data_IF_472393691031
#
_entry.id   IF_472393691031
#
_cell.length_a   1.000
_cell.length_b   1.000
_cell.length_c   1.000
_cell.angle_alpha   90.00
_cell.angle_beta   90.00
_cell.angle_gamma   90.00
#
_symmetry.space_group_name_H-M   'P 1'
#
loop_
_entity.id
_entity.type
_entity.pdbx_description
1 polymer ?
#
# COMPACT_ATOMS: atom_id res chain seq x y z
N UNK A 1 6.10 7.56 2.38
CA UNK A 1 5.24 6.34 2.07
C UNK A 1 6.21 5.17 1.24
N UNK A 2 6.68 4.91 0.66
CA UNK A 2 7.41 3.49 -0.10
C UNK A 2 8.67 3.37 0.72
N UNK A 3 9.22 4.57 1.17
CA UNK A 3 10.36 4.36 1.47
C UNK A 3 10.38 3.41 3.37
N UNK A 4 9.13 4.05 4.15
CA UNK A 4 8.72 3.77 5.12
C UNK A 4 7.97 2.65 4.59
N UNK A 5 7.38 1.60 4.16
CA UNK A 5 6.80 0.55 3.49
C UNK A 5 8.37 -0.82 3.41
N UNK A 6 9.17 -0.31 2.86
CA UNK A 6 10.45 -0.99 2.60
C UNK A 6 11.05 -0.77 3.95
N UNK A 7 11.01 -0.36 4.75
CA UNK A 7 11.85 -0.45 6.09
C UNK A 7 10.98 -1.28 7.16
N UNK A 8 9.96 -1.37 7.37
CA UNK A 8 8.63 -1.67 8.42
C UNK A 8 9.21 -3.31 7.66
N UNK A 9 8.57 -3.89 6.06
CA UNK A 9 8.40 -4.68 5.56
C UNK A 9 9.82 -5.92 5.78
N UNK A 10 10.99 -5.49 5.49
CA UNK A 10 12.15 -5.55 6.15
C UNK A 10 12.29 -5.76 7.61
N UNK A 11 11.99 -4.76 8.31
CA UNK A 11 11.95 -5.27 9.82
C UNK A 11 10.71 -6.10 10.42
N UNK A 12 9.51 -6.47 9.97
CA UNK A 12 8.84 -7.75 10.18
C UNK A 12 9.10 -8.92 9.16
N UNK A 13 9.93 -8.88 8.35
CA UNK A 13 10.32 -10.38 7.28
C UNK A 13 10.57 -11.78 7.93
N UNK A 14 11.27 -11.05 9.22
CA UNK A 14 11.23 -12.52 10.19
C UNK A 14 9.98 -13.22 10.80
N UNK A 15 9.18 -12.20 11.08
CA UNK A 15 7.75 -13.01 11.49
C UNK A 15 6.59 -13.28 11.00
N UNK A 16 7.35 -13.41 9.11
CA UNK A 16 6.39 -13.62 8.14
C UNK A 16 6.86 -15.01 7.33
N UNK A 17 8.45 -15.46 7.81
CA UNK A 17 8.77 -16.80 7.23
C UNK A 17 8.64 -17.48 7.83
N UNK A 18 7.50 -19.00 7.42
CA UNK A 18 7.45 -20.08 8.11
C UNK A 18 8.11 -21.05 7.80
N UNK A 19 9.19 -21.21 9.08
CA UNK A 19 10.50 -22.07 8.51
C UNK A 19 10.43 -22.79 10.04
N UNK A 20 9.71 -24.63 9.85
CA UNK A 20 10.19 -24.92 10.94
C UNK A 20 11.51 -24.84 12.05
N UNK A 21 11.27 -24.60 13.25
CA UNK A 21 12.35 -24.22 14.14
C UNK A 21 11.99 -23.01 14.49
N UNK A 22 11.47 -23.07 16.31
CA UNK A 22 12.05 -22.47 17.10
C UNK A 22 12.85 -21.02 17.42
N UNK A 23 12.21 -20.41 16.79
CA UNK A 23 12.19 -18.33 17.18
C UNK A 23 11.31 -17.99 17.29
N UNK A 24 11.00 -18.19 18.97
CA UNK A 24 10.08 -17.16 19.35
C UNK A 24 10.69 -15.60 19.45
N UNK A 25 10.54 -15.00 18.54
CA UNK A 25 10.97 -13.49 18.68
C UNK A 25 9.93 -13.03 19.30
N UNK A 26 9.62 -12.96 20.20
CA UNK A 26 8.34 -12.38 21.92
C UNK A 26 8.04 -11.30 21.08
N UNK A 27 9.04 -10.36 20.36
CA UNK A 27 8.38 -9.23 19.75
C UNK A 27 7.46 -9.25 18.63
N UNK A 28 7.45 -10.33 18.04
CA UNK A 28 6.49 -10.24 16.39
C UNK A 28 4.91 -9.97 16.94
N UNK A 29 4.32 -10.20 18.27
CA UNK A 29 3.37 -9.25 18.24
C UNK A 29 3.39 -7.81 18.63
N UNK A 30 4.06 -7.69 18.98
CA UNK A 30 4.43 -6.14 19.53
C UNK A 30 5.03 -5.06 18.11
N UNK A 31 5.32 -5.79 17.15
CA UNK A 31 5.56 -5.20 15.92
C UNK A 31 4.37 -5.31 15.24
N UNK A 32 3.91 -6.48 14.98
CA UNK A 32 2.29 -6.22 14.39
C UNK A 32 1.74 -5.10 14.61
N UNK A 33 1.25 -5.07 15.96
CA UNK A 33 0.16 -4.26 16.39
C UNK A 33 1.03 -2.96 16.15
N UNK A 34 2.20 -2.51 16.06
CA UNK A 34 3.15 -1.22 15.68
C UNK A 34 2.29 -1.02 14.10
N UNK A 35 2.61 -2.45 12.85
CA UNK A 35 2.99 -2.05 11.69
C UNK A 35 1.01 -1.55 11.69
N UNK A 36 0.26 -2.46 12.35
CA UNK A 36 -1.48 -2.41 12.54
C UNK A 36 -1.17 -0.95 12.80
N UNK A 37 -0.86 -0.14 13.86
CA UNK A 37 -1.13 1.68 14.36
C UNK A 37 -0.22 2.19 13.02
N UNK A 38 0.10 2.10 12.29
CA UNK A 38 0.80 2.42 11.03
C UNK A 38 -0.12 2.23 10.39
N UNK A 39 -0.50 1.32 9.69
CA UNK A 39 -1.68 1.18 8.48
C UNK A 39 -2.86 2.24 8.97
N UNK A 40 -3.12 2.16 9.58
CA UNK A 40 -4.35 2.69 10.35
C UNK A 40 -4.26 4.19 10.10
N UNK A 41 -2.84 4.52 10.85
CA UNK A 41 -2.84 6.06 10.37
C UNK A 41 -2.64 6.61 9.06
N UNK A 42 -2.16 5.35 7.89
CA UNK A 42 -1.65 5.71 6.27
C UNK A 42 -2.67 5.92 5.55
N UNK A 43 -3.98 5.03 6.12
CA UNK A 43 -5.24 4.74 5.55
C UNK A 43 -6.09 6.36 5.90
N UNK A 44 -6.05 6.83 6.63
CA UNK A 44 -6.27 8.22 7.57
C UNK A 44 -5.75 9.22 6.35
N UNK A 45 -4.51 8.93 6.86
CA UNK A 45 -3.78 10.73 5.68
C UNK A 45 -4.19 10.14 4.06
N UNK A 46 -4.60 8.87 3.65
CA UNK A 46 -4.78 8.97 2.24
C UNK A 46 -5.97 9.08 2.30
N UNK A 47 -7.05 9.03 2.93
CA UNK A 47 -8.16 9.55 2.80
C UNK A 47 -8.49 10.94 2.50
N UNK A 48 -7.52 11.46 3.46
CA UNK A 48 -7.54 13.49 3.14
C UNK A 48 -6.81 13.50 1.89
N UNK A 49 -5.46 13.21 1.95
CA UNK A 49 -5.07 13.35 0.51
C UNK A 49 -6.03 12.96 -0.45
N UNK A 50 -6.82 12.04 -0.92
CA UNK A 50 -7.67 11.17 -1.56
C UNK A 50 -9.14 12.53 -1.77
N UNK A 51 -9.38 12.83 -0.88
CA UNK A 51 -10.56 13.97 -0.35
C UNK A 51 -10.69 15.55 -0.69
N UNK A 52 -8.80 15.58 -0.52
CA UNK A 52 -8.48 17.26 -1.37
C UNK A 52 -8.17 16.45 -2.44
N UNK A 53 -7.30 15.83 -3.39
CA UNK A 53 -6.88 15.77 -4.70
C UNK A 53 -8.43 15.81 -5.52
N UNK A 54 -9.21 14.63 -5.19
CA UNK A 54 -10.61 15.11 -5.83
C UNK A 54 -11.04 16.25 -5.44
N UNK A 55 -11.07 16.83 -4.64
CA UNK A 55 -11.49 18.58 -4.25
C UNK A 55 -11.52 19.32 -4.97
N UNK A 56 -10.41 19.51 -5.59
CA UNK A 56 -9.46 20.40 -6.51
C UNK A 56 -10.15 19.99 -7.77
N UNK A 57 -10.19 19.02 -8.37
CA UNK A 57 -11.26 18.39 -9.49
C UNK A 57 -12.54 18.26 -9.56
N UNK A 58 -13.63 18.09 -8.39
CA UNK A 58 -14.87 17.79 -8.24
C UNK A 58 -15.79 18.99 -8.92
N UNK A 59 -15.28 20.07 -9.95
CA UNK A 59 -16.23 20.60 -10.61
C UNK A 59 -17.01 19.46 -11.90
N UNK A 60 -16.65 18.49 -12.03
CA UNK A 60 -16.60 17.46 -12.74
C UNK A 60 -16.65 16.25 -12.41
N UNK A 61 -18.19 15.49 -12.90
CA UNK A 61 -18.54 13.79 -12.02
C UNK A 61 -17.67 13.22 -11.55
N UNK A 62 -17.51 12.13 -10.49
CA UNK A 62 -17.14 10.68 -10.20
C UNK A 62 -15.81 9.79 -10.94
N UNK A 63 -16.50 9.98 -12.04
CA UNK A 63 -15.88 8.91 -13.75
C UNK A 63 -14.59 10.28 -13.78
N UNK A 64 -14.50 11.22 -13.85
CA UNK A 64 -13.41 12.21 -14.03
C UNK A 64 -12.07 11.91 -12.66
N UNK A 65 -12.71 11.84 -11.27
CA UNK A 65 -12.08 11.71 -10.44
C UNK A 65 -11.10 10.64 -10.28
N UNK A 66 -11.83 9.21 -10.64
CA UNK A 66 -10.94 8.24 -10.38
C UNK A 66 -10.34 8.51 -11.84
N UNK A 67 -10.38 8.64 -13.06
CA UNK A 67 -9.34 8.38 -14.28
C UNK A 67 -8.38 10.13 -13.73
N UNK A 68 -8.53 10.82 -12.93
CA UNK A 68 -6.92 11.90 -12.30
C UNK A 68 -6.26 11.12 -11.67
N UNK A 69 -6.69 10.56 -10.79
CA UNK A 69 -6.41 9.97 -9.43
C UNK A 69 -5.19 8.58 -10.18
N UNK A 70 -5.82 7.66 -10.81
CA UNK A 70 -5.12 6.82 -11.89
C UNK A 70 -4.00 7.49 -12.95
N UNK A 71 -4.13 8.62 -13.74
CA UNK A 71 -3.16 9.06 -14.39
C UNK A 71 -2.13 9.39 -13.18
N UNK A 72 -2.25 9.71 -12.40
CA UNK A 72 -1.14 10.18 -11.57
C UNK A 72 -0.77 9.09 -11.06
N UNK A 73 -1.30 8.19 -10.92
CA UNK A 73 -0.73 7.14 -10.44
C UNK A 73 -0.22 6.11 -11.50
N UNK A 74 -0.24 5.89 -12.43
CA UNK A 74 0.04 5.23 -13.76
C UNK A 74 1.57 5.20 -13.80
N UNK A 75 2.40 6.78 -14.19
CA UNK A 75 3.73 6.66 -14.18
C UNK A 75 4.30 6.39 -12.81
N UNK A 76 3.45 6.00 -11.61
CA UNK A 76 4.53 5.94 -10.75
C UNK A 76 4.29 3.80 -9.94
N UNK A 77 3.84 3.30 -11.41
CA UNK A 77 3.61 1.88 -11.10
C UNK A 77 4.76 1.49 -11.35
N UNK A 78 5.66 1.74 -11.84
CA UNK A 78 7.28 1.11 -11.30
C UNK A 78 8.09 1.23 -10.31
N UNK A 79 7.71 2.39 -9.37
CA UNK A 79 8.08 2.87 -8.80
C UNK A 79 7.40 2.29 -7.13
N UNK A 80 6.12 1.73 -7.53
CA UNK A 80 5.29 1.64 -6.18
C UNK A 80 5.61 -0.41 -6.53
N UNK A 81 5.60 -0.95 -7.93
CA UNK A 81 5.88 -2.35 -7.71
C UNK A 81 7.55 -2.73 -6.81
N UNK A 82 8.23 -1.94 -7.63
CA UNK A 82 9.91 -1.67 -6.95
C UNK A 82 9.89 -2.19 -5.21
N UNK A 83 8.93 -1.17 -4.85
CA UNK A 83 8.34 -1.09 -3.26
C UNK A 83 7.71 -2.39 -2.79
N UNK A 84 6.63 -2.78 -3.38
CA UNK A 84 5.76 -3.79 -2.56
C UNK A 84 6.29 -5.23 -2.84
N UNK A 85 6.10 -5.91 -4.04
CA UNK A 85 6.30 -7.19 -4.92
C UNK A 85 7.85 -7.41 -5.34
N UNK A 86 8.59 -6.32 -5.96
CA UNK A 86 9.76 -6.59 -6.86
C UNK A 86 9.67 -7.18 -8.05
N UNK A 87 7.86 -7.40 -8.01
CA UNK A 87 7.92 -7.61 -9.62
C UNK A 87 8.00 -6.58 -10.77
N UNK A 88 8.11 -6.68 -11.85
CA UNK A 88 7.99 -5.46 -12.51
C UNK A 88 6.61 -5.42 -13.26
N UNK A 89 5.63 -4.71 -12.79
CA UNK A 89 4.37 -4.42 -13.22
C UNK A 89 4.00 -3.01 -14.37
N UNK A 90 3.62 -3.26 -15.58
CA UNK A 90 3.86 -2.04 -16.38
C UNK A 90 2.51 -1.36 -16.80
N UNK A 91 1.73 -1.64 -15.86
CA UNK A 91 -0.33 -1.46 -15.74
C UNK A 91 -0.50 -1.27 -13.86
N UNK A 92 -1.36 -0.68 -13.72
CA UNK A 92 -1.95 -0.75 -12.34
C UNK A 92 -2.94 -1.66 -12.13
N UNK A 93 -3.45 -1.62 -12.86
CA UNK A 93 -4.10 -3.28 -12.82
C UNK A 93 -3.50 -4.61 -12.96
N UNK A 94 -2.45 -4.94 -13.12
CA UNK A 94 -1.84 -5.73 -13.25
C UNK A 94 -0.85 -5.46 -11.62
N UNK A 95 -0.72 -4.55 -11.01
CA UNK A 95 0.21 -4.00 -9.39
C UNK A 95 -0.98 -4.85 -8.47
N UNK A 96 -2.19 -4.31 -9.06
CA UNK A 96 -3.03 -4.69 -7.85
C UNK A 96 -3.93 -5.51 -7.88
N UNK A 97 -3.83 -6.68 -8.92
CA UNK A 97 -3.96 -8.11 -9.08
C UNK A 97 -2.73 -8.88 -7.85
N UNK A 98 -1.70 -7.92 -8.14
CA UNK A 98 -0.13 -8.84 -7.80
C UNK A 98 -0.09 -8.66 -5.69
N UNK A 99 -0.85 -7.08 -5.41
CA UNK A 99 -0.95 -7.18 -4.21
C UNK A 99 -1.67 -8.06 -3.28
N UNK A 100 -2.74 -8.86 -4.05
CA UNK A 100 -3.99 -9.43 -3.17
C UNK A 100 -4.86 -8.71 -2.73
N UNK A 101 -5.17 -7.41 -3.27
CA UNK A 101 -5.98 -6.25 -2.68
C UNK A 101 -7.42 -6.99 -2.88
N UNK A 102 -7.90 -7.63 -1.86
CA UNK A 102 -9.16 -7.50 -1.91
C UNK A 102 -9.54 -6.50 -1.20
N UNK A 103 -9.37 -5.69 -2.17
CA UNK A 103 -10.66 -4.30 -1.66
C UNK A 103 -12.08 -4.43 -1.70
N UNK A 104 -11.98 -4.17 -0.20
CA UNK A 104 -13.65 -4.41 -0.76
C UNK A 104 -14.37 -3.08 -1.57
N UNK A 105 -15.43 -3.62 -2.60
CA UNK A 105 -15.61 -3.26 -3.54
C UNK A 105 -16.29 -1.60 -2.83
N UNK A 106 -16.24 -0.37 -3.63
CA UNK A 106 -17.24 0.81 -2.81
C UNK A 106 -18.20 0.55 -3.76
#
# INVERSE_FOLDING_TARGET
>A
FLEDYKKIKHKISHCMKNGNGSKCTNDCPNKCKCVEKWVEKKREEWYIVKKRFNGQYTKENDDAISSNLNSFLEPLVTQIAAATDKAEHETLEKLEKSLGCNCPDS
#
